data_IF_391995777072
#
_entry.id   IF_391995777072
#
_cell.length_a   1.000
_cell.length_b   1.000
_cell.length_c   1.000
_cell.angle_alpha   90.00
_cell.angle_beta   90.00
_cell.angle_gamma   90.00
#
_symmetry.space_group_name_H-M   'P 1'
#
loop_
_entity.id
_entity.type
_entity.pdbx_description
1 polymer ?
#
# COMPACT_ATOMS: atom_id res chain seq x y z
N UNK A 1 -2.10 -5.47 -0.91
CA UNK A 1 -1.03 -4.68 -1.52
C UNK A 1 0.36 -5.87 -0.99
N UNK A 2 1.07 -6.34 -2.07
CA UNK A 2 2.04 -7.17 -2.06
C UNK A 2 3.58 -6.28 -1.93
N UNK A 3 4.52 -7.04 -0.96
CA UNK A 3 5.66 -6.18 -1.16
C UNK A 3 6.66 -6.99 -2.77
N UNK A 4 6.78 -5.97 -3.43
CA UNK A 4 8.05 -6.51 -4.29
C UNK A 4 8.75 -6.14 -4.59
N UNK A 5 9.38 -5.20 -3.85
CA UNK A 5 10.52 -4.70 -3.72
C UNK A 5 11.59 -5.40 -3.35
N UNK A 6 11.92 -6.31 -2.87
CA UNK A 6 12.44 -7.50 -2.67
C UNK A 6 12.26 -8.89 -2.85
N UNK A 7 13.39 -9.75 -3.26
CA UNK A 7 13.13 -11.42 -3.25
C UNK A 7 13.18 -11.58 -2.00
N UNK A 8 12.51 -12.86 -1.61
CA UNK A 8 12.28 -13.04 -0.17
C UNK A 8 12.63 -14.83 -0.69
N UNK A 9 13.34 -15.61 -0.06
CA UNK A 9 13.20 -16.97 -0.43
C UNK A 9 12.11 -17.50 0.40
N UNK A 10 11.79 -16.60 1.35
CA UNK A 10 10.16 -17.27 2.40
C UNK A 10 8.69 -16.93 1.63
N UNK A 11 8.92 -15.82 0.01
CA UNK A 11 7.88 -15.81 -0.50
C UNK A 11 7.49 -14.21 -0.32
N UNK A 12 6.53 -13.58 -0.68
CA UNK A 12 6.22 -11.94 -0.92
C UNK A 12 5.31 -11.82 0.06
N UNK A 13 5.76 -10.73 0.90
CA UNK A 13 5.06 -10.01 2.18
C UNK A 13 3.68 -9.34 1.64
N UNK A 14 1.89 -9.82 1.96
CA UNK A 14 1.30 -9.22 1.96
C UNK A 14 1.49 -7.93 3.15
N UNK A 15 1.48 -6.76 2.62
CA UNK A 15 1.24 -5.94 3.38
C UNK A 15 0.11 -5.08 4.02
N UNK A 16 -0.76 -5.11 3.13
CA UNK A 16 -2.14 -5.14 3.66
C UNK A 16 -3.54 -5.25 2.21
N UNK A 17 -4.45 -5.75 2.91
CA UNK A 17 -5.61 -6.43 2.00
C UNK A 17 -6.83 -5.24 2.19
N UNK A 18 -7.33 -4.78 0.84
CA UNK A 18 -8.57 -3.70 0.57
C UNK A 18 -9.75 -4.74 1.29
N UNK A 19 -10.11 -4.01 2.19
CA UNK A 19 -11.29 -4.76 2.84
C UNK A 19 -12.32 -5.11 1.46
N UNK A 20 -13.36 -5.81 1.65
CA UNK A 20 -14.36 -6.33 0.96
C UNK A 20 -13.82 -6.50 -0.31
N UNK A 21 -12.72 -6.02 -0.80
CA UNK A 21 -11.99 -6.92 -2.20
C UNK A 21 -11.71 -8.08 -1.62
N UNK A 22 -11.25 -8.85 -3.39
CA UNK A 22 -11.28 -10.47 -3.82
C UNK A 22 -10.16 -11.17 -2.69
N UNK A 23 -9.23 -10.67 -2.42
CA UNK A 23 -8.13 -11.32 -1.69
C UNK A 23 -8.47 -11.23 -0.07
N UNK A 24 -9.62 -10.31 0.27
CA UNK A 24 -10.27 -10.31 1.59
C UNK A 24 -11.19 -11.21 1.64
N UNK A 25 -11.84 -11.40 0.53
CA UNK A 25 -12.57 -12.71 0.58
C UNK A 25 -12.71 -14.02 0.62
N UNK A 26 -11.24 -14.36 -0.02
CA UNK A 26 -10.27 -15.31 -0.03
C UNK A 26 -9.60 -15.69 1.44
N UNK A 27 -9.95 -14.90 2.53
CA UNK A 27 -9.33 -14.96 3.75
C UNK A 27 -7.92 -14.40 3.74
N UNK A 28 -7.20 -13.64 2.55
CA UNK A 28 -5.61 -13.17 2.86
C UNK A 28 -6.19 -11.97 4.06
N UNK A 29 -4.52 -12.06 4.68
CA UNK A 29 -4.47 -10.98 5.69
C UNK A 29 -2.86 -10.12 5.65
N UNK A 30 -3.06 -9.33 5.74
CA UNK A 30 -1.86 -8.56 6.12
C UNK A 30 -0.99 -9.24 6.76
N UNK A 31 0.67 -9.70 6.50
CA UNK A 31 1.56 -10.13 7.44
C UNK A 31 2.38 -11.98 6.81
N UNK A 32 0.67 -11.85 5.61
CA UNK A 32 1.13 -13.49 4.95
C UNK A 32 2.55 -13.38 3.97
N UNK A 33 2.59 -14.84 3.64
CA UNK A 33 3.74 -14.96 2.88
C UNK A 33 3.41 -15.72 1.89
N UNK A 34 3.01 -15.04 0.61
CA UNK A 34 2.68 -15.53 -0.28
C UNK A 34 4.09 -16.36 -1.01
N UNK A 35 3.78 -17.79 -1.22
CA UNK A 35 4.67 -18.87 -1.69
C UNK A 35 4.64 -18.96 -3.25
N UNK A 36 3.30 -19.44 -3.75
CA UNK A 36 2.73 -19.51 -4.84
C UNK A 36 1.26 -19.08 -5.08
N UNK A 37 1.51 -18.30 -6.29
CA UNK A 37 -0.28 -17.65 -6.91
C UNK A 37 -0.14 -18.42 -8.36
N UNK A 38 -1.75 -18.87 -8.21
CA UNK A 38 -2.01 -19.85 -9.62
C UNK A 38 -1.10 -20.61 -10.18
N UNK A 39 -0.69 -21.51 -9.37
CA UNK A 39 0.47 -22.33 -9.72
C UNK A 39 1.97 -21.96 -10.25
N UNK A 40 2.10 -20.54 -9.86
CA UNK A 40 3.43 -19.99 -10.39
C UNK A 40 4.00 -19.80 -8.77
N UNK A 41 5.35 -20.17 -9.21
CA UNK A 41 6.12 -19.80 -7.51
C UNK A 41 6.81 -18.85 -7.19
N UNK A 42 6.46 -17.56 -6.20
CA UNK A 42 6.79 -16.20 -5.81
C UNK A 42 7.74 -16.18 -4.93
N UNK A 43 7.97 -17.05 -4.05
CA UNK A 43 9.25 -17.18 -3.32
C UNK A 43 10.79 -17.49 -3.99
N UNK A 44 11.50 -16.79 -3.54
CA UNK A 44 12.78 -16.44 -4.23
C UNK A 44 13.03 -15.87 -5.85
N UNK A 45 12.01 -15.65 -6.17
CA UNK A 45 12.16 -15.15 -7.20
C UNK A 45 13.04 -13.49 -7.49
N UNK A 46 13.71 -14.05 -8.32
CA UNK A 46 14.46 -12.32 -8.51
C UNK A 46 14.19 -11.15 -8.90
N UNK A 47 12.75 -10.78 -9.61
CA UNK A 47 12.27 -10.42 -9.93
C UNK A 47 10.52 -10.13 -9.76
N UNK A 48 10.54 -9.89 -8.12
CA UNK A 48 9.15 -10.43 -7.69
C UNK A 48 7.96 -9.95 -8.62
N UNK A 49 7.73 -8.60 -9.13
CA UNK A 49 6.91 -7.26 -9.86
C UNK A 49 6.48 -8.27 -11.03
N UNK A 50 7.34 -8.41 -11.53
CA UNK A 50 6.56 -9.43 -12.94
C UNK A 50 6.43 -10.54 -12.57
N UNK A 51 7.02 -11.15 -11.78
CA UNK A 51 6.31 -13.00 -11.37
C UNK A 51 5.00 -12.83 -10.73
N UNK A 52 4.87 -11.78 -9.45
CA UNK A 52 3.39 -11.70 -9.56
C UNK A 52 2.52 -11.41 -10.43
N UNK A 53 2.37 -10.31 -11.44
CA UNK A 53 1.80 -9.63 -12.26
C UNK A 53 1.44 -11.15 -13.44
N UNK A 54 2.83 -11.98 -13.91
CA UNK A 54 2.44 -12.65 -14.82
C UNK A 54 1.39 -13.48 -14.11
N UNK A 55 1.85 -14.36 -12.54
CA UNK A 55 0.91 -15.20 -11.74
C UNK A 55 -0.40 -14.59 -12.03
N UNK A 56 -0.50 -13.24 -11.51
CA UNK A 56 -2.42 -13.00 -11.67
C UNK A 56 -3.12 -13.24 -13.24
N UNK A 57 -1.95 -12.60 -13.78
CA UNK A 57 -2.58 -12.90 -15.46
C UNK A 57 -2.93 -14.88 -15.87
N UNK A 58 -2.50 -15.26 -15.25
CA UNK A 58 -2.16 -16.49 -15.11
C UNK A 58 -3.71 -16.68 -14.24
N UNK A 59 -4.56 -17.22 -13.90
CA UNK A 59 -5.69 -16.98 -13.25
C UNK A 59 -7.25 -17.02 -13.98
N UNK A 60 -7.12 -16.17 -14.75
CA UNK A 60 -7.97 -16.20 -15.61
C UNK A 60 -9.30 -16.02 -14.71
N UNK A 61 -9.26 -15.06 -13.65
CA UNK A 61 -10.25 -14.24 -12.64
C UNK A 61 -10.72 -15.43 -11.89
N UNK A 62 -9.63 -16.16 -11.89
CA UNK A 62 -9.56 -17.18 -9.73
C UNK A 62 -8.04 -17.12 -9.60
N UNK A 63 -8.01 -17.01 -8.30
CA UNK A 63 -7.29 -16.72 -7.23
C UNK A 63 -6.95 -18.07 -6.53
N UNK A 64 -5.98 -18.62 -6.66
CA UNK A 64 -5.31 -19.88 -6.23
C UNK A 64 -3.98 -19.10 -5.52
N UNK A 65 -3.89 -19.47 -3.80
CA UNK A 65 -2.68 -18.78 -3.16
C UNK A 65 -2.17 -20.07 -2.17
N UNK A 66 -0.75 -20.04 -2.46
CA UNK A 66 -0.37 -20.89 -1.16
C UNK A 66 0.64 -19.91 -0.47
N UNK A 67 0.38 -20.18 0.73
CA UNK A 67 0.83 -19.07 1.45
C UNK A 67 1.88 -19.64 3.21
N UNK A 68 2.46 -18.91 3.54
CA UNK A 68 2.93 -19.42 4.99
C UNK A 68 1.84 -17.92 5.96
N UNK A 69 1.32 -18.35 6.83
CA UNK A 69 1.03 -17.83 8.02
C UNK A 69 1.14 -18.11 9.56
N UNK A 70 2.05 -17.22 10.47
CA UNK A 70 2.61 -18.03 11.50
C UNK A 70 3.19 -19.26 10.99
N UNK A 71 4.33 -19.25 10.42
CA UNK A 71 4.81 -20.64 9.72
C UNK A 71 4.36 -21.71 9.20
N UNK A 72 3.00 -21.47 9.27
CA UNK A 72 1.57 -22.84 8.40
C UNK A 72 1.91 -22.38 7.30
N UNK A 73 1.78 -23.52 6.66
CA UNK A 73 1.21 -23.79 4.92
C UNK A 73 -0.03 -23.56 4.88
N UNK A 74 -0.84 -22.87 3.77
CA UNK A 74 -2.47 -22.43 3.96
C UNK A 74 -2.38 -22.50 2.60
N UNK A 75 -3.60 -23.14 1.97
CA UNK A 75 -3.76 -22.50 0.46
C UNK A 75 -5.41 -22.26 0.23
N UNK A 76 -5.34 -21.22 0.07
CA UNK A 76 -6.85 -20.64 -0.31
C UNK A 76 -7.17 -20.10 -1.98
N UNK A 77 -8.65 -20.06 -2.04
CA UNK A 77 -8.95 -20.18 -3.74
C UNK A 77 -10.24 -19.15 -3.66
N UNK A 78 -10.27 -18.54 -4.96
CA UNK A 78 -11.72 -18.03 -4.64
C UNK A 78 -11.58 -17.57 -5.72
N UNK A 79 -12.77 -16.70 -6.45
CA UNK A 79 -13.06 -16.03 -7.81
C UNK A 79 -12.93 -14.90 -7.41
N UNK A 80 -11.85 -14.13 -8.65
CA UNK A 80 -11.23 -12.37 -8.50
C UNK A 80 -12.53 -11.76 -9.55
N UNK A 81 -13.79 -11.00 -8.98
CA UNK A 81 -14.55 -10.27 -8.98
C UNK A 81 -13.94 -9.01 -9.72
N UNK A 82 -13.03 -8.83 -10.81
CA UNK A 82 -12.43 -7.54 -11.57
C UNK A 82 -13.78 -6.74 -11.71
N UNK A 83 -14.49 -6.27 -10.28
CA UNK A 83 -14.91 -5.07 -10.52
C UNK A 83 -14.36 -4.16 -10.82
N UNK A 84 -15.01 -3.42 -12.24
CA UNK A 84 -14.50 -1.89 -12.27
C UNK A 84 -14.27 -1.03 -11.31
N UNK A 85 -13.66 -0.28 -11.26
CA UNK A 85 -13.37 0.51 -10.40
C UNK A 85 -15.17 1.60 -10.33
N UNK A 86 -15.77 1.80 -8.81
CA UNK A 86 -16.89 2.16 -9.65
C UNK A 86 -16.97 3.59 -10.48
N UNK A 87 -17.73 3.51 -11.49
CA UNK A 87 -18.14 5.05 -12.29
C UNK A 87 -18.51 5.84 -11.51
N UNK A 88 -17.78 7.01 -11.24
CA UNK A 88 -18.12 7.80 -11.20
C UNK A 88 -17.33 8.68 -9.56
N UNK A 89 -16.32 9.84 -9.97
CA UNK A 89 -15.68 10.24 -9.65
C UNK A 89 -14.49 9.70 -8.74
N UNK A 90 -13.61 10.96 -7.85
CA UNK A 90 -12.23 10.77 -7.44
C UNK A 90 -12.23 12.10 -6.05
N UNK A 91 -11.51 11.06 -5.38
CA UNK A 91 -10.61 12.32 -4.37
C UNK A 91 -9.31 12.14 -4.50
N UNK A 92 -8.98 12.64 -4.15
CA UNK A 92 -7.21 13.06 -4.08
C UNK A 92 -6.30 12.94 -3.07
N UNK A 93 -5.51 12.33 -2.62
CA UNK A 93 -4.17 12.58 -1.65
C UNK A 93 -3.03 13.04 -2.10
N UNK A 94 -2.87 13.94 -1.32
CA UNK A 94 -1.15 14.76 -1.23
C UNK A 94 -0.72 14.53 -0.12
N UNK A 95 1.06 14.81 0.27
CA UNK A 95 1.79 14.66 1.57
C UNK A 95 2.58 15.89 1.53
N UNK A 96 1.42 17.22 0.95
CA UNK A 96 2.10 18.15 1.50
C UNK A 96 1.80 18.77 2.64
N UNK A 97 2.56 19.70 3.44
CA UNK A 97 2.30 20.25 4.45
C UNK A 97 1.56 21.27 4.82
N UNK A 98 1.23 21.73 3.45
CA UNK A 98 1.12 23.55 3.49
C UNK A 98 -0.23 23.77 4.41
N UNK A 99 0.17 25.03 5.94
CA UNK A 99 -0.29 24.82 6.31
C UNK A 99 -0.73 24.76 7.89
N UNK A 100 0.30 23.83 8.08
CA UNK A 100 0.58 23.33 9.41
C UNK A 100 1.11 24.27 10.54
N UNK A 101 0.42 24.41 11.68
CA UNK A 101 0.93 25.17 12.93
C UNK A 101 2.44 24.54 13.03
N UNK A 102 3.70 25.74 13.10
CA UNK A 102 4.92 25.53 13.55
C UNK A 102 5.01 24.87 14.45
N UNK A 103 4.02 23.98 15.66
CA UNK A 103 3.99 23.10 16.82
C UNK A 103 3.76 21.65 16.57
N UNK A 104 3.04 21.24 15.17
CA UNK A 104 2.75 20.04 14.80
C UNK A 104 4.28 19.10 14.74
N UNK A 105 3.51 17.83 15.68
CA UNK A 105 4.57 17.20 15.20
C UNK A 105 4.39 15.95 13.91
N UNK A 106 3.94 16.54 13.07
CA UNK A 106 3.47 15.60 11.85
C UNK A 106 4.47 15.88 11.40
N UNK A 107 5.05 14.48 10.64
CA UNK A 107 6.16 14.29 9.78
C UNK A 107 5.91 14.42 8.29
N UNK A 108 6.61 14.83 7.06
CA UNK A 108 6.28 14.22 6.00
C UNK A 108 6.48 12.63 5.55
N UNK A 109 5.85 12.36 4.83
CA UNK A 109 5.51 11.10 4.32
C UNK A 109 6.19 11.41 2.66
N UNK A 110 6.64 10.39 2.23
CA UNK A 110 6.52 9.88 0.40
C UNK A 110 5.13 8.99 0.40
N UNK A 111 4.31 9.03 -0.60
CA UNK A 111 3.26 7.79 -1.00
C UNK A 111 3.55 7.19 -1.69
N UNK A 112 4.60 6.08 -1.68
CA UNK A 112 5.10 4.87 -2.49
C UNK A 112 4.03 4.27 -3.61
N UNK A 113 3.22 4.18 -2.81
CA UNK A 113 2.03 3.36 -3.51
C UNK A 113 1.02 3.41 -3.22
N UNK A 114 -0.68 3.57 -4.12
CA UNK A 114 -1.82 3.90 -3.96
C UNK A 114 -2.73 2.36 -4.99
N UNK A 115 -3.02 1.50 -4.07
CA UNK A 115 -3.82 0.33 -4.45
C UNK A 115 -2.48 -0.46 -5.25
N UNK A 116 -1.11 -0.43 -4.61
CA UNK A 116 -0.13 -1.11 -5.17
C UNK A 116 0.26 -0.89 -6.68
N UNK A 117 0.20 0.36 -6.69
CA UNK A 117 0.36 0.81 -7.76
C UNK A 117 1.21 2.21 -7.73
N UNK A 118 2.38 2.44 -7.66
CA UNK A 118 3.38 3.75 -8.05
C UNK A 118 2.63 5.15 -8.64
N UNK A 119 2.78 5.81 -7.58
CA UNK A 119 2.06 7.17 -8.29
C UNK A 119 2.89 7.52 -9.25
N UNK A 120 2.34 8.74 -10.47
CA UNK A 120 3.22 8.96 -11.27
C UNK A 120 4.79 9.80 -10.49
N UNK A 121 5.85 9.33 -11.35
CA UNK A 121 7.06 9.68 -10.75
C UNK A 121 7.50 11.24 -10.68
N UNK A 122 6.06 11.87 -11.70
CA UNK A 122 6.32 13.71 -11.97
C UNK A 122 5.69 14.03 -10.65
N UNK A 123 6.24 14.97 -9.85
CA UNK A 123 5.85 15.99 -8.59
C UNK A 123 4.45 16.39 -8.99
N UNK A 124 3.67 15.74 -9.07
CA UNK A 124 2.25 15.90 -9.16
C UNK A 124 1.95 16.26 -7.53
N UNK A 125 1.58 17.46 -6.89
CA UNK A 125 1.21 18.03 -5.94
C UNK A 125 0.01 17.30 -5.16
N UNK A 126 -0.59 16.05 -6.13
CA UNK A 126 -1.85 15.81 -5.43
C UNK A 126 -2.07 14.44 -6.47
N UNK A 127 -2.41 13.62 -5.96
CA UNK A 127 -2.71 11.96 -7.01
C UNK A 127 -4.32 11.93 -6.73
N UNK A 128 -4.96 11.61 -8.07
CA UNK A 128 -6.43 11.57 -8.11
C UNK A 128 -6.51 9.67 -7.50
N UNK A 129 -7.05 9.45 -6.70
CA UNK A 129 -7.40 8.08 -6.79
C UNK A 129 -9.61 7.72 -6.81
N UNK A 130 -9.47 6.65 -6.88
CA UNK A 130 -10.79 6.29 -7.11
C UNK A 130 -11.77 6.38 -5.73
N UNK A 131 -13.08 6.81 -6.27
CA UNK A 131 -13.83 6.75 -4.21
C UNK A 131 -14.05 5.16 -3.50
N UNK A 132 -14.38 5.12 -2.78
CA UNK A 132 -14.07 3.83 -2.11
C UNK A 132 -12.95 3.54 -0.93
N UNK A 133 -13.09 2.52 -0.45
CA UNK A 133 -11.71 1.77 0.46
C UNK A 133 -10.81 1.92 -0.40
N UNK A 134 -9.67 2.45 -0.06
CA UNK A 134 -8.46 2.20 -0.69
C UNK A 134 -7.04 1.83 0.57
N UNK A 135 -6.16 1.00 -0.54
CA UNK A 135 -5.03 1.10 0.27
C UNK A 135 -3.94 2.04 -0.06
N UNK A 136 -3.26 2.43 0.88
CA UNK A 136 -2.09 3.87 0.80
C UNK A 136 -0.91 3.13 0.85
N UNK A 137 0.13 2.83 0.41
CA UNK A 137 1.62 3.06 1.33
C UNK A 137 2.40 4.02 1.57
N UNK A 138 3.04 4.33 2.30
CA UNK A 138 3.80 5.62 2.62
C UNK A 138 4.62 5.10 3.38
N UNK A 139 6.32 6.16 3.32
CA UNK A 139 7.31 5.99 3.65
C UNK A 139 7.71 7.17 4.41
N UNK A 140 8.46 7.20 5.31
CA UNK A 140 9.06 8.66 6.18
C UNK A 140 9.72 9.13 5.15
N UNK A 141 9.86 10.44 5.41
CA UNK A 141 10.45 10.91 4.08
C UNK A 141 11.88 11.60 5.18
N UNK A 142 12.81 11.41 4.49
CA UNK A 142 14.03 11.50 4.91
C UNK A 142 14.76 12.42 4.15
N UNK A 143 15.20 13.77 4.74
CA UNK A 143 15.48 15.20 3.54
C UNK A 143 17.09 14.96 3.40
N UNK A 144 17.97 14.32 3.89
CA UNK A 144 19.27 13.75 3.41
C UNK A 144 19.42 12.66 3.05
N UNK A 145 20.01 12.33 2.18
CA UNK A 145 20.25 10.49 1.49
C UNK A 145 20.76 10.24 2.78
N UNK A 146 20.46 9.28 2.91
CA UNK A 146 20.69 8.50 3.74
C UNK A 146 22.29 7.69 3.43
N UNK A 147 23.00 7.72 4.19
CA UNK A 147 24.22 6.29 4.62
C UNK A 147 23.69 4.99 4.17
N UNK A 148 22.08 4.80 4.45
CA UNK A 148 21.31 3.25 4.22
C UNK A 148 20.54 3.11 3.37
N UNK A 149 20.44 2.76 2.35
CA UNK A 149 19.66 2.30 0.94
C UNK A 149 18.24 2.91 1.46
N UNK A 150 17.64 3.40 0.70
CA UNK A 150 15.85 4.16 0.88
C UNK A 150 15.24 2.67 1.07
N UNK A 151 15.78 1.65 1.18
CA UNK A 151 15.04 -0.04 1.18
C UNK A 151 14.63 -0.04 2.19
N UNK A 152 15.74 0.11 3.53
CA UNK A 152 15.54 0.21 4.87
C UNK A 152 14.66 0.54 5.44
N UNK A 153 14.49 2.00 4.99
CA UNK A 153 13.24 2.57 5.83
C UNK A 153 12.03 1.83 5.62
N UNK A 154 11.31 2.23 6.59
CA UNK A 154 9.98 1.61 7.03
C UNK A 154 9.02 1.74 5.89
N UNK A 155 8.23 1.16 4.94
CA UNK A 155 7.19 1.77 4.47
C UNK A 155 5.76 0.88 5.67
N UNK A 156 4.52 2.07 5.64
CA UNK A 156 3.75 1.08 6.46
C UNK A 156 2.06 1.81 5.28
N UNK A 157 1.46 0.45 5.57
CA UNK A 157 -0.02 0.92 5.00
C UNK A 157 -0.95 1.08 6.22
N UNK A 158 -1.77 2.03 5.36
CA UNK A 158 -3.02 2.56 5.76
C UNK A 158 -4.27 2.73 4.82
N UNK A 159 -5.40 1.96 5.59
CA UNK A 159 -6.99 2.23 4.69
C UNK A 159 -7.49 3.47 4.71
N UNK A 160 -7.84 3.80 3.81
CA UNK A 160 -8.89 5.50 3.49
C UNK A 160 -9.81 4.75 2.86
N UNK A 161 -11.30 5.79 3.07
CA UNK A 161 -12.30 5.48 2.56
C UNK A 161 -12.11 6.88 1.99
N UNK A 162 -12.07 6.76 0.23
CA UNK A 162 -11.95 7.96 -0.42
C UNK A 162 -13.57 8.04 -0.68
N UNK A 163 -13.33 9.94 -0.48
CA UNK A 163 -14.79 10.43 -0.72
C UNK A 163 -14.80 11.44 -2.22
N UNK A 164 -16.00 11.70 -2.94
CA UNK A 164 -15.43 12.42 -4.19
C UNK A 164 -15.23 13.37 -3.94
N UNK A 165 -14.43 14.35 -4.71
CA UNK A 165 -14.30 15.94 -4.56
C UNK A 165 -13.35 16.04 -3.09
N UNK A 166 -12.52 15.01 -2.78
CA UNK A 166 -11.67 15.58 -1.08
C UNK A 166 -10.49 14.96 -1.49
N UNK A 167 -9.84 15.95 -1.12
CA UNK A 167 -8.55 15.99 -0.72
C UNK A 167 -8.16 15.97 0.99
N UNK A 168 -6.97 14.75 0.95
CA UNK A 168 -6.67 13.96 2.13
C UNK A 168 -5.41 14.55 2.31
N UNK A 169 -4.78 15.00 3.23
CA UNK A 169 -3.61 15.21 3.29
C UNK A 169 -2.62 14.13 3.96
N UNK A 170 -1.94 13.52 3.62
CA UNK A 170 -0.96 12.06 4.15
C UNK A 170 0.18 12.97 5.06
N UNK A 171 0.45 12.49 6.36
CA UNK A 171 1.54 12.26 7.19
C UNK A 171 1.99 11.05 8.19
N UNK A 172 2.87 11.73 9.00
CA UNK A 172 3.12 10.48 10.11
C UNK A 172 3.16 11.04 10.94
N UNK A 173 2.44 10.75 12.23
CA UNK A 173 2.76 11.15 13.57
C UNK A 173 3.58 9.98 14.51
N UNK A 174 4.39 10.70 14.98
CA UNK A 174 5.47 9.34 15.90
C UNK A 174 4.24 9.15 17.00
N UNK A 175 4.75 7.62 17.53
CA UNK A 175 4.34 7.03 18.24
C UNK A 175 5.26 7.13 19.44
N UNK A 176 5.08 7.45 21.13
CA UNK A 176 5.66 7.98 21.94
C UNK A 176 6.74 9.21 21.76
N UNK A 177 6.81 9.42 23.19
CA UNK A 177 7.55 10.83 23.62
C UNK A 177 8.94 11.18 23.29
N UNK A 178 9.75 10.08 22.84
CA UNK A 178 10.95 10.19 23.01
C UNK A 178 11.38 9.40 21.32
N UNK A 179 11.53 9.89 20.38
CA UNK A 179 11.28 9.02 19.13
C UNK A 179 12.54 8.44 18.46
N UNK A 180 13.22 7.85 19.71
CA UNK A 180 14.88 7.08 19.58
C UNK A 180 14.56 5.76 18.82
N UNK A 181 13.58 5.05 18.90
CA UNK A 181 12.74 4.10 17.81
C UNK A 181 12.10 3.76 16.65
N UNK A 182 12.19 5.40 16.09
CA UNK A 182 11.40 5.21 14.74
C UNK A 182 9.75 4.73 14.57
N UNK A 183 9.39 5.02 16.06
CA UNK A 183 7.92 4.73 16.08
C UNK A 183 6.97 5.88 15.42
N UNK A 184 6.15 5.65 14.38
CA UNK A 184 4.99 6.35 13.57
C UNK A 184 4.29 5.43 12.98
N UNK A 185 3.16 6.26 12.92
CA UNK A 185 2.04 6.04 12.07
C UNK A 185 1.46 6.90 11.21
N UNK A 186 1.27 6.37 9.81
CA UNK A 186 0.41 7.19 8.76
C UNK A 186 -0.80 7.87 9.36
N UNK A 187 -1.31 8.39 9.06
CA UNK A 187 -2.57 9.31 9.37
C UNK A 187 -2.82 10.90 8.16
N UNK A 188 -4.38 10.73 8.08
CA UNK A 188 -4.84 11.58 7.55
C UNK A 188 -4.84 13.21 9.03
N UNK A 189 -4.06 14.04 8.27
CA UNK A 189 -4.10 15.26 9.19
C UNK A 189 -4.96 16.74 8.93
N UNK A 190 -5.20 16.19 7.62
CA UNK A 190 -6.56 17.33 7.31
C UNK A 190 -7.29 16.75 6.06
N UNK A 191 -8.41 17.32 6.06
CA UNK A 191 -9.39 17.16 4.33
C UNK A 191 -9.75 18.37 4.11
N UNK A 192 -10.11 18.35 2.71
CA UNK A 192 -10.50 19.97 2.47
C UNK A 192 -11.69 18.88 1.06
N UNK A 193 -12.40 19.86 0.88
CA UNK A 193 -13.76 19.70 -0.35
C UNK A 193 -12.76 20.37 -1.37
N UNK A 194 -12.31 19.64 -2.64
CA UNK A 194 -11.96 20.43 -3.66
C UNK A 194 -12.38 19.59 -4.96
N UNK A 195 -12.98 19.98 -6.12
CA UNK A 195 -13.32 19.14 -7.52
C UNK A 195 -11.88 18.16 -7.79
N UNK A 196 -12.05 16.89 -7.91
CA UNK A 196 -10.78 15.93 -8.64
C UNK A 196 -10.51 16.35 -9.87
N UNK A 197 -9.74 16.78 -10.13
CA UNK A 197 -9.14 17.29 -11.93
C UNK A 197 -7.38 15.94 -11.81
#
# INVERSE_FOLDING_TARGET
>A
VVDVRRADPAGLRVMAVTPGGAADRIGLRAGDMLQALNGRPLAGQPRPAPALAEALRAGGGTLQVELLRAGRSLSLSGAVDLRRAPAGGCGQLTERLDGLPQASSVRRVDITQIEGRRPPTAPAPRYPVAIGTRVVIVREHVPQPPQRPLSTYASKAFVLDIEPDTTYYVGARPLGGNAVDGAWEPFVWQTTREACR
#
